data_IF_315161213280
#
_entry.id   IF_315161213280
#
_cell.length_a   1.000
_cell.length_b   1.000
_cell.length_c   1.000
_cell.angle_alpha   90.00
_cell.angle_beta   90.00
_cell.angle_gamma   90.00
#
_symmetry.space_group_name_H-M   'P 1'
#
loop_
_entity.id
_entity.type
_entity.pdbx_description
1 polymer ?
#
# COMPACT_ATOMS: atom_id res chain seq x y z
N UNK A 1 -25.13 5.10 29.01
CA UNK A 1 -24.69 6.16 27.95
C UNK A 1 -23.11 5.69 27.70
N UNK A 2 -22.40 5.34 28.72
CA UNK A 2 -20.41 5.40 27.82
C UNK A 2 -20.50 3.76 27.42
N UNK A 3 -21.24 3.06 28.09
CA UNK A 3 -21.08 1.43 27.39
C UNK A 3 -21.70 1.70 25.74
N UNK A 4 -22.41 2.00 25.05
CA UNK A 4 -22.83 2.74 23.61
C UNK A 4 -21.65 3.23 23.15
N UNK A 5 -21.17 3.93 23.57
CA UNK A 5 -20.09 4.63 22.72
C UNK A 5 -18.81 3.84 22.60
N UNK A 6 -18.37 2.71 23.76
CA UNK A 6 -17.64 2.11 23.30
C UNK A 6 -17.67 0.73 22.65
N UNK A 7 -18.81 0.51 22.31
CA UNK A 7 -19.40 -0.43 21.40
C UNK A 7 -19.12 0.16 19.88
N UNK A 8 -19.89 1.13 20.05
CA UNK A 8 -19.57 2.14 18.48
C UNK A 8 -18.23 2.27 17.99
N UNK A 9 -17.20 2.49 19.21
CA UNK A 9 -15.83 2.41 19.05
C UNK A 9 -15.59 1.20 18.65
N UNK A 10 -15.72 -0.05 18.80
CA UNK A 10 -15.72 -1.46 18.54
C UNK A 10 -16.20 -1.79 17.07
N UNK A 11 -16.98 -1.06 16.89
CA UNK A 11 -17.92 -1.14 15.53
C UNK A 11 -16.70 -0.41 14.24
N UNK A 12 -16.33 1.34 14.81
CA UNK A 12 -16.10 1.81 13.80
C UNK A 12 -14.39 0.70 13.55
N UNK A 13 -13.63 0.43 14.35
CA UNK A 13 -12.37 -0.09 14.38
C UNK A 13 -12.48 -1.39 13.30
N UNK A 14 -13.87 -2.33 13.65
CA UNK A 14 -13.51 -3.63 12.56
C UNK A 14 -14.24 -3.31 11.51
N UNK A 15 -14.53 -1.67 10.80
CA UNK A 15 -14.89 -1.44 9.48
C UNK A 15 -13.58 -0.64 9.12
N UNK A 16 -12.38 -0.69 10.00
CA UNK A 16 -11.06 0.26 9.63
C UNK A 16 -11.74 2.31 9.99
N UNK A 17 -12.36 2.31 10.22
CA UNK A 17 -13.10 3.68 10.19
C UNK A 17 -12.53 4.18 11.40
N UNK A 18 -10.88 4.53 11.63
CA UNK A 18 -10.33 5.13 12.22
C UNK A 18 -10.90 6.51 12.95
N UNK A 19 -10.87 7.56 11.60
CA UNK A 19 -11.44 9.16 12.34
C UNK A 19 -12.82 9.32 12.97
N UNK A 20 -13.77 8.33 12.33
CA UNK A 20 -14.76 8.52 13.89
C UNK A 20 -14.45 7.51 14.79
N UNK A 21 -13.87 6.34 15.04
CA UNK A 21 -13.07 5.49 16.28
C UNK A 21 -12.82 6.92 16.70
N UNK A 22 -11.61 7.71 16.79
CA UNK A 22 -10.76 8.71 17.35
C UNK A 22 -12.15 9.80 17.89
N UNK A 23 -12.91 10.04 17.14
CA UNK A 23 -13.73 11.22 17.47
C UNK A 23 -14.94 10.92 18.51
N UNK A 24 -15.25 9.69 18.50
CA UNK A 24 -15.66 8.67 19.72
C UNK A 24 -15.20 8.56 21.52
N UNK A 25 -13.92 8.39 20.67
CA UNK A 25 -12.58 8.08 21.93
C UNK A 25 -12.24 9.61 22.84
N UNK A 26 -12.17 10.50 21.78
CA UNK A 26 -12.08 12.10 22.33
C UNK A 26 -13.32 12.86 23.24
N UNK A 27 -14.51 11.87 23.13
CA UNK A 27 -15.73 11.99 23.73
C UNK A 27 -15.05 11.30 24.92
N UNK A 28 -15.17 10.22 25.03
CA UNK A 28 -15.21 9.23 25.83
C UNK A 28 -14.00 9.35 27.54
N UNK A 29 -13.24 9.42 26.70
CA UNK A 29 -12.07 9.39 27.70
C UNK A 29 -11.32 10.87 27.09
N UNK A 30 -11.02 11.44 26.12
CA UNK A 30 -10.63 12.20 26.22
C UNK A 30 -9.03 12.30 25.11
N UNK A 31 -8.32 13.44 25.27
CA UNK A 31 -7.38 13.44 24.16
C UNK A 31 -5.74 12.55 24.72
N UNK A 32 -5.84 12.51 26.16
CA UNK A 32 -4.72 11.93 26.55
C UNK A 32 -4.29 10.35 27.06
N UNK A 33 -5.51 10.06 26.44
CA UNK A 33 -5.44 8.28 26.35
C UNK A 33 -4.90 8.16 25.45
N UNK A 34 -3.90 6.34 25.45
CA UNK A 34 -3.21 6.12 24.78
C UNK A 34 -4.08 5.48 23.62
N UNK A 35 -5.24 4.96 24.12
CA UNK A 35 -6.65 4.42 22.80
C UNK A 35 -6.57 5.47 21.76
N UNK A 36 -6.81 6.97 22.43
CA UNK A 36 -7.36 8.11 21.57
C UNK A 36 -5.96 8.81 20.75
N UNK A 37 -4.82 8.22 21.17
CA UNK A 37 -3.47 8.82 20.50
C UNK A 37 -3.25 7.51 19.54
N UNK A 38 -3.27 6.26 19.71
CA UNK A 38 -3.58 5.53 19.03
C UNK A 38 -4.45 5.35 17.60
N UNK A 39 -5.75 5.71 18.01
CA UNK A 39 -6.98 6.02 16.72
C UNK A 39 -6.13 6.96 15.78
N UNK A 40 -6.09 8.42 16.62
CA UNK A 40 -5.72 9.39 15.76
C UNK A 40 -4.17 9.15 15.16
N UNK A 41 -3.41 8.30 15.02
CA UNK A 41 -2.02 7.69 14.50
C UNK A 41 -2.95 6.55 13.27
N UNK A 42 -4.08 5.76 13.74
CA UNK A 42 -4.31 5.31 12.42
C UNK A 42 -4.95 6.06 11.89
N UNK A 43 -5.91 7.01 11.94
CA UNK A 43 -6.59 8.20 11.05
C UNK A 43 -5.22 8.80 10.29
N UNK A 44 -4.36 8.80 10.64
CA UNK A 44 -3.26 9.18 9.70
C UNK A 44 -2.66 8.48 8.66
N UNK A 45 -2.57 7.09 8.93
CA UNK A 45 -2.29 6.23 8.55
C UNK A 45 -3.00 5.87 7.10
N UNK A 46 -4.64 5.43 7.66
CA UNK A 46 -5.43 5.88 6.57
C UNK A 46 -5.59 6.85 5.89
N UNK A 47 -4.85 8.31 5.98
CA UNK A 47 -4.80 9.04 4.98
C UNK A 47 -3.45 9.73 4.80
N UNK A 48 -2.80 8.14 4.40
CA UNK A 48 -1.57 7.79 4.26
C UNK A 48 -0.12 8.61 4.47
N UNK A 49 -0.25 9.29 5.72
CA UNK A 49 0.26 10.26 6.49
C UNK A 49 0.68 9.23 7.91
N UNK A 50 2.12 8.62 7.11
CA UNK A 50 2.94 8.04 8.25
C UNK A 50 3.76 8.92 9.42
N UNK A 51 4.09 9.61 9.45
CA UNK A 51 5.03 10.67 10.09
C UNK A 51 4.68 10.58 11.68
N UNK A 52 3.27 11.17 11.88
CA UNK A 52 3.06 10.79 12.88
C UNK A 52 3.20 9.68 13.81
N UNK A 53 3.33 8.02 12.91
CA UNK A 53 3.26 7.14 13.19
C UNK A 53 4.58 6.70 13.45
N UNK A 54 5.84 7.45 12.77
CA UNK A 54 7.45 7.00 12.78
C UNK A 54 7.83 7.74 13.87
N UNK A 55 7.37 7.37 15.34
CA UNK A 55 7.77 7.80 16.41
C UNK A 55 8.77 6.87 17.26
N UNK A 56 9.82 6.67 17.05
CA UNK A 56 10.86 5.90 18.08
C UNK A 56 10.48 5.56 19.67
N UNK A 57 9.76 6.60 20.30
CA UNK A 57 9.52 6.90 21.47
C UNK A 57 8.13 5.88 21.67
N UNK A 58 7.49 6.49 21.32
CA UNK A 58 6.02 5.36 20.94
C UNK A 58 6.31 3.92 20.99
N UNK A 59 6.40 3.81 19.58
CA UNK A 59 7.30 2.63 19.05
C UNK A 59 7.68 2.10 19.97
N UNK A 60 8.57 2.33 20.79
CA UNK A 60 9.75 1.17 21.86
C UNK A 60 8.43 1.36 23.12
N UNK A 61 7.58 2.08 23.16
CA UNK A 61 6.40 1.85 24.39
C UNK A 61 5.62 0.66 24.14
N UNK A 62 4.74 1.15 22.95
CA UNK A 62 3.88 0.23 22.32
C UNK A 62 4.47 -1.12 22.50
N UNK A 63 5.69 -1.43 21.23
CA UNK A 63 6.65 -2.68 21.98
C UNK A 63 6.43 -3.36 23.25
N UNK A 64 7.18 -2.66 24.18
CA UNK A 64 7.62 -3.17 25.34
C UNK A 64 5.84 -3.54 26.20
N UNK A 65 4.91 -2.70 26.33
CA UNK A 65 3.89 -3.16 26.89
C UNK A 65 2.84 -4.37 26.11
N UNK A 66 3.13 -4.10 24.87
CA UNK A 66 1.80 -5.20 23.94
C UNK A 66 2.59 -6.16 23.02
N UNK A 67 4.10 -6.14 22.78
CA UNK A 67 4.56 -6.76 21.63
C UNK A 67 3.89 -6.06 20.48
N UNK A 68 3.21 -5.31 20.23
CA UNK A 68 3.30 -4.56 18.74
C UNK A 68 4.02 -3.61 18.36
N UNK A 69 4.12 -3.99 16.88
CA UNK A 69 5.30 -3.13 16.18
C UNK A 69 4.53 -1.75 15.61
N UNK A 70 5.01 -0.77 15.76
CA UNK A 70 4.13 0.32 15.10
C UNK A 70 4.43 0.58 13.66
N UNK A 71 5.46 0.24 13.68
CA UNK A 71 6.00 0.91 12.14
C UNK A 71 7.37 -0.29 11.70
N UNK A 72 7.58 -0.94 10.62
CA UNK A 72 8.69 -1.78 10.04
C UNK A 72 9.42 -0.97 9.29
N UNK A 73 9.45 0.19 8.87
CA UNK A 73 10.87 0.46 8.30
C UNK A 73 11.36 1.70 8.96
N UNK A 74 12.38 2.00 9.27
CA UNK A 74 13.21 3.29 9.57
C UNK A 74 13.39 4.53 8.41
N UNK A 75 13.18 3.69 6.82
CA UNK A 75 13.32 4.13 5.79
C UNK A 75 11.91 5.14 5.24
N UNK A 76 11.62 6.54 4.98
CA UNK A 76 10.26 6.56 5.00
C UNK A 76 9.48 6.14 4.11
N UNK A 77 10.33 6.13 2.44
CA UNK A 77 9.63 5.52 1.17
C UNK A 77 8.88 4.12 1.52
N UNK A 78 9.84 3.37 2.15
CA UNK A 78 9.31 1.70 2.62
C UNK A 78 8.15 1.79 3.23
N UNK A 79 8.41 2.84 4.39
CA UNK A 79 6.91 2.14 5.53
C UNK A 79 6.15 3.05 4.85
N UNK A 80 6.31 3.64 4.08
CA UNK A 80 5.08 4.25 2.80
C UNK A 80 4.48 3.95 2.09
N UNK A 81 5.66 2.92 1.51
CA UNK A 81 4.69 1.44 0.50
C UNK A 81 3.96 0.70 1.14
N UNK A 82 4.79 0.09 2.45
CA UNK A 82 4.34 -1.01 3.48
C UNK A 82 2.69 -0.12 3.56
N UNK A 83 2.40 0.80 4.33
CA UNK A 83 1.25 1.60 4.72
C UNK A 83 0.42 1.84 4.01
N UNK A 84 0.72 1.67 2.58
CA UNK A 84 0.03 1.92 1.32
C UNK A 84 -0.94 0.70 1.31
N UNK A 85 -0.10 -0.59 1.31
CA UNK A 85 -0.14 -1.93 1.28
C UNK A 85 -1.62 -1.87 2.59
N UNK A 86 -1.05 -1.94 3.40
CA UNK A 86 -2.50 -2.21 4.66
C UNK A 86 -3.42 -1.53 4.14
N UNK A 87 -3.37 0.33 3.71
CA UNK A 87 -4.44 0.75 3.11
C UNK A 87 -5.54 0.07 2.33
N UNK A 88 -4.57 -0.55 0.92
CA UNK A 88 -5.10 -1.37 -0.09
C UNK A 88 -5.97 -2.60 0.19
N UNK A 89 -5.28 -3.21 1.36
CA UNK A 89 -5.99 -4.34 1.68
C UNK A 89 -7.31 -4.37 2.68
N UNK A 90 -7.52 -3.08 3.63
CA UNK A 90 -8.27 -2.30 4.27
C UNK A 90 -9.27 -2.13 3.59
N UNK A 91 -9.45 -1.70 2.21
CA UNK A 91 -10.28 -1.35 1.62
C UNK A 91 -11.10 -2.60 1.31
N UNK A 92 -9.87 -3.02 0.51
CA UNK A 92 -10.39 -4.60 0.15
C UNK A 92 -11.60 -5.44 1.41
N UNK A 93 -10.92 -5.79 2.68
CA UNK A 93 -11.56 -5.82 3.59
C UNK A 93 -12.96 -5.41 3.81
N UNK A 94 -13.10 -4.51 3.52
CA UNK A 94 -14.85 -3.61 3.28
C UNK A 94 -15.22 -3.24 2.00
N UNK A 95 -14.87 -4.75 1.87
CA UNK A 95 -15.83 -4.65 0.02
C UNK A 95 -15.71 -3.81 -1.03
N UNK A 96 -14.57 -2.71 -1.04
CA UNK A 96 -14.58 -1.14 -1.38
C UNK A 96 -13.59 -1.45 -2.72
N UNK A 97 -14.13 -2.23 -3.85
CA UNK A 97 -13.64 -3.23 -4.39
C UNK A 97 -13.18 -1.80 -5.41
N UNK A 98 -13.80 -0.84 -6.31
CA UNK A 98 -13.91 -0.11 -7.02
C UNK A 98 -12.93 0.70 -6.22
N UNK A 99 -12.60 1.20 -5.04
CA UNK A 99 -11.66 2.33 -4.48
C UNK A 99 -10.19 1.06 -4.17
N UNK A 100 -10.25 0.24 -4.10
CA UNK A 100 -9.10 -0.73 -4.23
C UNK A 100 -8.65 -0.59 -5.49
N UNK A 101 -9.37 -0.99 -6.81
CA UNK A 101 -8.81 -0.72 -8.46
C UNK A 101 -8.27 0.30 -8.43
N UNK A 102 -9.01 1.47 -7.75
CA UNK A 102 -8.58 3.22 -8.90
C UNK A 102 -7.24 3.15 -7.83
N UNK A 103 -6.94 2.48 -6.94
CA UNK A 103 -5.43 2.60 -6.00
C UNK A 103 -4.23 2.08 -6.24
N UNK A 104 -4.66 0.88 -6.93
CA UNK A 104 -3.16 0.27 -7.10
C UNK A 104 -2.19 0.61 -8.01
N UNK A 105 -2.69 2.25 -9.14
CA UNK A 105 -1.56 2.38 -9.29
C UNK A 105 -0.39 2.75 -9.08
N UNK A 106 -0.60 3.59 -7.89
CA UNK A 106 0.50 4.24 -6.83
C UNK A 106 1.85 3.13 -6.25
N UNK A 107 0.81 1.73 -6.36
CA UNK A 107 1.84 0.86 -5.71
C UNK A 107 2.19 0.41 -6.58
N UNK A 108 1.62 -0.12 -8.13
CA UNK A 108 1.96 -0.91 -8.93
C UNK A 108 3.42 -0.19 -9.35
N UNK A 109 3.53 1.22 -9.85
CA UNK A 109 4.71 1.80 -10.35
C UNK A 109 5.76 2.28 -8.89
N UNK A 110 5.12 2.01 -7.83
CA UNK A 110 6.35 1.97 -6.77
C UNK A 110 6.73 1.04 -7.03
N UNK A 111 6.02 -0.32 -6.72
CA UNK A 111 6.85 -1.74 -6.45
C UNK A 111 7.78 -1.96 -7.70
N UNK A 112 7.01 -1.33 -9.05
CA UNK A 112 7.65 -1.55 -10.40
C UNK A 112 9.19 -1.05 -10.38
N UNK A 113 9.12 0.21 -9.98
CA UNK A 113 10.50 1.27 -10.32
C UNK A 113 11.35 0.42 -8.78
N UNK A 114 10.87 0.14 -7.94
CA UNK A 114 11.65 -0.71 -7.02
C UNK A 114 12.51 -2.11 -7.60
N UNK A 115 11.48 -3.03 -8.30
CA UNK A 115 12.14 -4.04 -8.85
C UNK A 115 13.47 -3.54 -10.18
N UNK A 116 12.95 -2.47 -10.67
CA UNK A 116 14.12 -1.84 -11.63
C UNK A 116 15.42 -1.79 -10.92
N UNK A 117 15.13 -0.74 -10.00
CA UNK A 117 16.21 -0.16 -8.85
C UNK A 117 17.46 -1.65 -8.24
N UNK A 118 16.80 -3.02 -8.47
CA UNK A 118 17.40 -4.14 -7.90
C UNK A 118 18.65 -4.97 -8.99
N UNK A 119 18.47 -4.39 -10.05
CA UNK A 119 19.56 -4.61 -11.35
C UNK A 119 19.79 -3.30 -11.91
N UNK A 120 19.47 -1.91 -11.46
CA UNK A 120 20.00 -0.87 -12.10
C UNK A 120 19.44 -0.10 -11.16
N UNK A 121 19.99 0.25 -10.22
CA UNK A 121 19.90 0.94 -8.69
C UNK A 121 20.06 1.91 -8.97
N UNK A 122 20.71 2.92 -10.07
CA UNK A 122 20.45 4.23 -10.66
C UNK A 122 19.87 4.50 -11.47
N UNK A 123 18.57 3.71 -11.53
CA UNK A 123 17.40 4.36 -13.17
C UNK A 123 17.36 5.44 -13.10
N UNK A 124 17.25 6.35 -11.94
CA UNK A 124 16.67 7.64 -11.79
C UNK A 124 17.53 8.68 -12.27
N UNK A 125 18.81 8.46 -12.63
CA UNK A 125 19.42 8.86 -14.01
C UNK A 125 18.65 9.38 -15.20
N UNK A 126 18.24 8.00 -15.74
CA UNK A 126 17.75 7.65 -17.16
C UNK A 126 16.55 8.36 -16.99
N UNK A 127 15.80 9.15 -15.74
CA UNK A 127 14.31 9.55 -15.90
C UNK A 127 14.76 11.08 -15.87
N UNK A 128 14.02 11.84 -16.67
CA UNK A 128 13.72 13.36 -16.50
C UNK A 128 12.38 13.45 -16.17
N UNK A 129 12.71 13.78 -14.79
CA UNK A 129 11.42 14.75 -13.74
C UNK A 129 11.12 15.66 -14.40
N UNK A 130 9.67 15.71 -14.91
CA UNK A 130 9.10 16.56 -15.21
C UNK A 130 8.60 17.40 -14.54
N UNK A 131 9.06 18.71 -13.78
CA UNK A 131 8.39 19.82 -13.22
C UNK A 131 6.66 20.08 -13.68
N UNK A 132 5.92 19.91 -12.46
CA UNK A 132 4.27 19.71 -12.86
C UNK A 132 3.97 18.92 -13.18
N UNK A 133 2.69 18.70 -13.01
CA UNK A 133 1.67 17.89 -13.57
C UNK A 133 1.36 16.82 -15.13
N UNK A 134 2.86 16.67 -15.18
CA UNK A 134 3.14 15.86 -16.61
C UNK A 134 3.97 14.70 -16.09
N UNK A 135 3.71 13.56 -16.91
CA UNK A 135 4.51 12.22 -16.69
C UNK A 135 5.99 12.62 -17.24
N UNK A 136 6.97 11.94 -16.13
CA UNK A 136 7.86 11.68 -15.84
C UNK A 136 8.30 11.37 -17.58
N UNK A 137 9.74 10.79 -18.07
CA UNK A 137 9.86 10.90 -19.49
C UNK A 137 11.69 9.94 -19.13
N UNK A 138 11.85 8.82 -20.01
CA UNK A 138 12.73 8.56 -20.34
C UNK A 138 14.03 9.09 -21.10
N UNK A 139 15.28 9.35 -20.61
CA UNK A 139 16.27 9.73 -21.31
C UNK A 139 17.07 8.35 -22.38
N UNK A 140 16.23 8.34 -23.18
CA UNK A 140 16.95 7.20 -24.46
C UNK A 140 17.95 7.40 -25.12
N UNK A 141 18.62 9.00 -24.58
CA UNK A 141 20.04 9.26 -25.41
C UNK A 141 20.96 8.24 -24.24
N UNK A 142 20.44 8.38 -22.83
CA UNK A 142 21.77 8.22 -21.93
C UNK A 142 21.56 6.76 -21.70
N UNK A 143 20.17 5.91 -22.18
CA UNK A 143 20.07 4.96 -22.18
C UNK A 143 20.91 3.86 -23.04
N UNK A 144 21.02 4.63 -24.17
CA UNK A 144 22.22 3.98 -25.15
C UNK A 144 23.52 4.03 -25.13
N UNK A 145 23.69 4.93 -23.97
CA UNK A 145 25.22 4.95 -23.45
C UNK A 145 25.56 4.18 -22.46
N UNK A 146 24.80 3.01 -22.03
CA UNK A 146 24.93 2.72 -20.78
C UNK A 146 25.61 1.00 -21.01
N UNK A 147 25.98 0.96 -19.86
CA UNK A 147 26.56 -0.31 -19.50
C UNK A 147 25.20 -2.11 -19.51
N UNK A 148 24.22 -1.22 -18.78
CA UNK A 148 23.20 -2.02 -18.92
C UNK A 148 22.31 -2.73 -20.23
N UNK A 149 23.05 -4.11 -20.25
CA UNK A 149 22.43 -4.53 -21.58
C UNK A 149 20.79 -4.23 -21.34
N UNK A 150 19.61 -4.32 -20.74
CA UNK A 150 18.58 -4.44 -20.51
C UNK A 150 17.92 -2.92 -21.16
N UNK A 151 18.53 -1.78 -20.65
CA UNK A 151 18.64 -0.55 -21.33
C UNK A 151 18.68 -0.60 -22.86
N UNK A 152 19.67 -0.75 -23.40
CA UNK A 152 20.17 -0.92 -24.79
C UNK A 152 19.15 -1.54 -25.51
N UNK A 153 18.23 -2.43 -25.03
CA UNK A 153 17.54 -3.12 -26.01
C UNK A 153 15.81 -2.44 -25.67
N UNK A 154 15.85 -1.79 -24.53
CA UNK A 154 14.50 -0.86 -24.40
C UNK A 154 13.81 0.22 -25.50
N UNK A 155 12.50 -0.01 -25.90
CA UNK A 155 12.16 0.21 -26.69
C UNK A 155 10.50 1.30 -26.42
N UNK A 156 10.39 1.74 -25.33
CA UNK A 156 9.10 2.25 -25.08
C UNK A 156 8.70 2.96 -25.79
N UNK A 157 7.37 3.94 -25.28
CA UNK A 157 7.18 5.15 -25.52
C UNK A 157 7.84 6.46 -24.56
N UNK A 158 8.36 7.65 -24.71
CA UNK A 158 8.66 8.20 -23.74
C UNK A 158 8.63 8.69 -22.99
N UNK A 159 7.32 7.78 -22.45
CA UNK A 159 6.74 8.19 -21.13
C UNK A 159 6.92 6.97 -20.20
N UNK A 160 7.44 7.62 -18.73
CA UNK A 160 7.60 6.81 -17.53
C UNK A 160 6.23 6.55 -16.98
N UNK A 161 5.90 5.14 -17.40
CA UNK A 161 4.39 4.71 -17.00
C UNK A 161 4.41 2.93 -16.18
N UNK A 162 3.66 2.75 -15.92
CA UNK A 162 3.24 1.02 -15.54
C UNK A 162 4.02 0.05 -16.92
N UNK A 163 3.49 1.10 -18.10
CA UNK A 163 3.35 -0.02 -19.37
C UNK A 163 4.81 -0.08 -19.73
N UNK A 164 5.67 1.09 -20.04
CA UNK A 164 7.14 0.91 -19.99
C UNK A 164 8.14 0.56 -19.15
N UNK A 165 7.13 0.44 -17.45
CA UNK A 165 8.68 -0.42 -16.44
C UNK A 165 7.78 -1.72 -17.24
N UNK A 166 6.75 -2.24 -17.13
CA UNK A 166 6.81 -3.09 -17.38
C UNK A 166 7.67 -3.98 -18.65
N UNK A 167 7.88 -3.38 -19.65
CA UNK A 167 8.85 -3.81 -20.74
C UNK A 167 10.18 -3.65 -20.02
N UNK A 168 10.60 -2.57 -19.67
CA UNK A 168 11.68 -2.74 -19.00
C UNK A 168 12.01 -3.91 -17.92
N UNK A 169 11.13 -3.95 -17.26
CA UNK A 169 11.50 -5.54 -16.27
C UNK A 169 10.80 -6.60 -17.07
N UNK A 170 10.32 -6.62 -17.57
CA UNK A 170 10.74 -8.27 -18.83
C UNK A 170 11.90 -8.23 -19.51
N UNK A 171 12.77 -7.22 -19.78
CA UNK A 171 14.52 -7.31 -19.85
C UNK A 171 15.28 -7.72 -19.12
N UNK A 172 15.08 -7.39 -17.85
CA UNK A 172 15.93 -7.49 -16.36
C UNK A 172 16.10 -9.27 -16.01
N UNK A 173 17.44 -9.67 -15.47
CA UNK A 173 17.83 -10.70 -14.94
C UNK A 173 16.92 -10.79 -13.36
N UNK A 174 15.41 -10.96 -13.73
CA UNK A 174 14.26 -11.32 -12.69
C UNK A 174 13.83 -12.75 -12.59
N UNK A 175 13.33 -13.14 -11.59
CA UNK A 175 12.63 -14.79 -11.92
C UNK A 175 11.78 -14.12 -12.49
N UNK A 176 11.02 -15.13 -13.62
CA UNK A 176 9.66 -15.79 -14.24
C UNK A 176 8.67 -15.79 -13.54
N UNK A 177 8.75 -15.87 -12.47
CA UNK A 177 7.44 -15.81 -11.54
C UNK A 177 7.18 -14.56 -11.58
N UNK A 178 8.36 -13.37 -10.99
CA UNK A 178 8.54 -12.27 -10.70
C UNK A 178 7.63 -11.41 -12.24
N UNK A 179 8.31 -11.86 -13.66
CA UNK A 179 7.72 -11.36 -14.58
C UNK A 179 6.63 -11.46 -14.69
N UNK A 180 6.11 -12.69 -14.31
CA UNK A 180 4.03 -13.18 -14.53
C UNK A 180 3.79 -12.47 -13.71
N UNK A 181 3.92 -12.26 -12.60
CA UNK A 181 3.21 -11.33 -11.45
C UNK A 181 3.26 -10.01 -12.23
N UNK A 182 3.82 -9.37 -12.68
CA UNK A 182 4.18 -7.54 -13.41
C UNK A 182 3.58 -8.03 -14.22
N UNK A 183 3.60 -8.95 -15.27
CA UNK A 183 2.43 -8.91 -16.48
C UNK A 183 0.93 -8.77 -15.93
N UNK A 184 0.52 -9.43 -14.95
CA UNK A 184 -0.26 -9.63 -14.24
C UNK A 184 -1.26 -8.65 -13.79
N UNK A 185 -0.25 -7.58 -13.03
CA UNK A 185 -0.48 -6.41 -12.44
C UNK A 185 -0.78 -5.39 -13.79
N UNK A 186 -0.30 -5.61 -14.86
CA UNK A 186 -0.36 -4.75 -15.96
C UNK A 186 -1.68 -4.86 -16.75
N UNK A 187 -2.15 -6.17 -16.68
CA UNK A 187 -3.39 -6.38 -17.33
C UNK A 187 -4.41 -5.93 -16.59
N UNK A 188 -4.78 -5.80 -15.01
CA UNK A 188 -5.58 -5.57 -14.35
C UNK A 188 -5.67 -3.94 -14.68
N UNK A 189 -4.05 -3.33 -14.57
CA UNK A 189 -4.22 -1.81 -14.67
C UNK A 189 -4.95 -1.54 -16.16
N UNK A 190 -4.70 -1.91 -17.11
CA UNK A 190 -5.03 -2.00 -18.26
C UNK A 190 -6.74 -2.34 -18.91
N UNK A 191 -7.11 -3.22 -18.27
CA UNK A 191 -8.31 -4.20 -18.62
C UNK A 191 -9.53 -3.33 -17.62
N UNK A 192 -9.01 -3.35 -16.21
CA UNK A 192 -10.04 -2.42 -15.71
C UNK A 192 -9.65 -1.11 -14.78
N UNK A 193 -8.37 -1.35 -14.30
CA UNK A 193 -8.23 -0.06 -13.43
C UNK A 193 -8.47 1.39 -14.70
N UNK A 194 -7.95 1.68 -15.75
CA UNK A 194 -7.88 2.66 -16.83
C UNK A 194 -9.15 2.67 -17.35
N UNK A 195 -10.07 1.89 -17.89
CA UNK A 195 -11.48 1.79 -17.66
C UNK A 195 -12.52 2.20 -16.65
N UNK A 196 -11.92 2.14 -15.42
CA UNK A 196 -12.67 2.80 -14.06
C UNK A 196 -12.18 4.18 -13.65
N UNK A 197 -11.31 4.62 -13.94
CA UNK A 197 -10.88 5.87 -14.02
C UNK A 197 -11.38 7.20 -14.54
N UNK A 198 -11.67 6.24 -15.96
CA UNK A 198 -12.31 7.48 -16.52
C UNK A 198 -14.01 7.00 -16.95
N UNK A 199 -14.54 5.81 -16.98
CA UNK A 199 -15.71 5.76 -16.95
C UNK A 199 -16.47 5.56 -15.93
N UNK A 200 -17.85 6.14 -15.74
CA UNK A 200 -18.66 5.77 -14.24
C UNK A 200 -19.86 4.64 -14.82
N UNK A 201 -19.04 3.02 -14.44
CA UNK A 201 -20.10 1.94 -14.78
C UNK A 201 -19.85 0.98 -13.56
N UNK A 202 -21.24 0.64 -13.34
CA UNK A 202 -21.28 -0.92 -12.62
C UNK A 202 -19.72 -1.72 -12.02
N UNK A 203 -19.51 -1.53 -10.98
CA UNK A 203 -17.97 -2.23 -11.43
C UNK A 203 -18.46 -3.46 -9.70
N UNK A 204 -18.19 -4.49 -9.41
CA UNK A 204 -18.10 -5.25 -8.09
C UNK A 204 -16.90 -6.34 -8.40
N UNK A 205 -16.73 -7.37 -7.59
CA UNK A 205 -16.04 -8.39 -7.54
C UNK A 205 -16.60 -9.37 -8.66
N UNK A 206 -17.23 -9.58 -8.83
CA UNK A 206 -17.81 -10.46 -10.25
C UNK A 206 -17.58 -10.07 -11.25
N UNK A 207 -17.70 -8.69 -11.74
CA UNK A 207 -17.30 -8.40 -12.84
C UNK A 207 -15.69 -7.88 -12.94
N UNK A 208 -14.62 -7.66 -12.03
CA UNK A 208 -13.83 -8.13 -11.74
C UNK A 208 -12.95 -9.56 -11.91
N UNK A 209 -13.60 -10.57 -11.76
CA UNK A 209 -13.42 -11.73 -11.89
C UNK A 209 -13.88 -11.99 -13.64
N UNK A 210 -14.74 -11.64 -13.87
CA UNK A 210 -14.89 -11.63 -15.60
C UNK A 210 -14.39 -10.89 -15.98
N UNK A 211 -13.78 -9.97 -15.97
CA UNK A 211 -12.97 -9.32 -17.02
C UNK A 211 -11.30 -9.91 -17.10
N UNK A 212 -11.03 -10.21 -15.62
CA UNK A 212 -9.27 -10.53 -15.53
C UNK A 212 -9.41 -12.34 -15.27
N UNK A 213 -10.34 -12.69 -15.25
CA UNK A 213 -9.99 -14.45 -14.35
C UNK A 213 -9.49 -14.37 -12.87
N UNK A 214 -9.36 -13.05 -12.42
CA UNK A 214 -9.16 -13.52 -11.08
C UNK A 214 -9.52 -12.23 -9.65
N UNK A 215 -9.69 -12.81 -8.78
CA UNK A 215 -10.29 -12.21 -7.61
C UNK A 215 -9.08 -10.70 -7.25
N UNK A 216 -10.20 -9.89 -6.96
CA UNK A 216 -8.88 -8.64 -5.99
C UNK A 216 -8.04 -9.10 -4.87
N UNK A 217 -8.60 -10.37 -4.07
CA UNK A 217 -7.77 -10.65 -3.28
C UNK A 217 -6.22 -11.40 -4.08
N UNK A 218 -6.30 -11.90 -4.82
CA UNK A 218 -5.19 -12.70 -6.10
C UNK A 218 -4.31 -11.30 -6.41
N UNK A 219 -5.14 -10.45 -6.64
CA UNK A 219 -3.85 -9.10 -6.73
C UNK A 219 -3.63 -8.32 -5.95
N UNK A 220 -4.43 -8.24 -4.33
CA UNK A 220 -3.66 -7.54 -3.79
C UNK A 220 -2.11 -8.64 -3.26
N UNK A 221 -2.55 -9.90 -3.03
CA UNK A 221 -1.41 -11.25 -2.90
C UNK A 221 0.11 -10.62 -3.92
N UNK A 222 -0.22 -10.40 -5.26
CA UNK A 222 0.68 -9.82 -5.91
C UNK A 222 1.42 -8.45 -5.31
N UNK A 223 0.81 -7.84 -5.35
CA UNK A 223 1.43 -6.54 -4.85
C UNK A 223 2.28 -7.03 -3.50
N UNK A 224 1.75 -7.18 -2.72
CA UNK A 224 2.48 -7.79 -1.58
C UNK A 224 3.61 -8.88 -2.01
N UNK A 225 3.93 -9.72 -2.51
CA UNK A 225 4.62 -10.28 -3.23
C UNK A 225 6.03 -10.00 -3.68
N UNK A 226 5.34 -9.05 -4.66
CA UNK A 226 6.38 -8.34 -5.90
C UNK A 226 7.24 -7.10 -4.90
N UNK A 227 6.04 -6.54 -3.46
CA UNK A 227 6.61 -5.38 -2.31
C UNK A 227 7.53 -6.10 -1.79
N UNK A 228 7.52 -7.69 -0.97
CA UNK A 228 8.82 -8.16 0.03
C UNK A 228 9.43 -8.90 -0.88
N UNK A 229 9.17 -8.60 -2.43
CA UNK A 229 10.50 -9.41 -3.04
C UNK A 229 11.59 -8.27 -3.33
N UNK A 230 11.14 -7.05 -3.05
CA UNK A 230 11.86 -5.44 -3.15
C UNK A 230 12.79 -5.56 -1.42
N UNK A 231 12.27 -6.17 -0.49
CA UNK A 231 12.42 -5.96 0.98
C UNK A 231 11.62 -5.23 1.57
N UNK A 232 10.75 -5.00 1.17
CA UNK A 232 9.24 -4.58 2.24
C UNK A 232 9.15 -5.73 3.08
N UNK A 233 8.99 -5.42 4.54
CA UNK A 233 8.13 -6.12 5.20
C UNK A 233 6.79 -5.79 5.12
N UNK A 234 6.09 -7.00 5.27
CA UNK A 234 4.52 -7.25 5.16
C UNK A 234 4.07 -8.52 5.80
N UNK A 235 3.06 -8.54 6.56
CA UNK A 235 2.95 -9.98 7.83
C UNK A 235 1.25 -10.13 7.10
N UNK A 236 1.32 -11.45 6.35
CA UNK A 236 0.27 -11.82 5.88
C UNK A 236 -1.23 -12.33 6.68
N UNK A 237 -0.32 -12.96 7.24
CA UNK A 237 -0.91 -14.09 8.77
C UNK A 237 -1.62 -12.67 9.89
N UNK A 238 -0.80 -11.67 9.93
CA UNK A 238 -1.19 -11.17 11.48
C UNK A 238 -1.36 -9.30 10.09
N UNK A 239 -2.44 -9.37 9.69
CA UNK A 239 -2.83 -8.20 9.61
C UNK A 239 -2.90 -7.09 10.69
N UNK A 240 -1.75 -5.76 9.89
CA UNK A 240 -1.19 -4.57 10.94
C UNK A 240 -2.49 -3.76 11.65
N UNK A 241 -3.56 -3.59 10.71
CA UNK A 241 -4.85 -3.27 11.39
C UNK A 241 -5.89 -3.89 12.01
N UNK A 242 -5.79 -5.05 11.92
CA UNK A 242 -6.29 -6.30 13.30
C UNK A 242 -5.73 -6.10 14.27
N UNK A 243 -4.47 -6.30 14.59
CA UNK A 243 -3.45 -6.39 15.46
C UNK A 243 -3.78 -5.80 16.48
N UNK A 244 -3.54 -4.29 15.75
CA UNK A 244 -3.77 -3.02 16.37
C UNK A 244 -4.79 -2.53 17.22
N UNK A 245 -6.43 -3.38 16.63
CA UNK A 245 -7.75 -2.99 16.66
C UNK A 245 -7.71 -4.13 17.99
N UNK A 246 -6.85 -5.51 17.57
CA UNK A 246 -7.13 -6.30 19.23
C UNK A 246 -6.70 -5.52 20.55
N UNK A 247 -5.32 -4.80 20.29
CA UNK A 247 -4.62 -3.70 21.37
C UNK A 247 -5.91 -2.85 21.44
N UNK A 248 -6.49 -1.91 20.70
CA UNK A 248 -7.39 -1.20 21.22
C UNK A 248 -8.69 -1.38 22.20
N UNK A 249 -8.85 -2.70 21.36
CA UNK A 249 -10.52 -3.91 22.36
C UNK A 249 -9.48 -3.84 23.60
N UNK A 250 -8.49 -4.38 23.91
CA UNK A 250 -7.85 -4.77 24.84
C UNK A 250 -7.69 -3.49 26.20
N UNK A 251 -7.32 -2.65 25.19
CA UNK A 251 -7.16 -1.34 26.38
C UNK A 251 -8.97 -0.50 26.66
N UNK A 252 -9.30 -0.57 25.79
CA UNK A 252 -11.41 -0.15 25.85
C UNK A 252 -11.60 -1.02 26.87
N UNK A 253 -11.59 -2.23 27.16
CA UNK A 253 -12.61 -3.39 27.93
C UNK A 253 -11.80 -3.81 28.78
N UNK A 254 -10.46 -3.85 29.09
CA UNK A 254 -9.94 -4.26 29.98
C UNK A 254 -9.90 -5.72 30.04
N UNK A 255 -9.93 -6.10 29.06
CA UNK A 255 -9.86 -7.77 28.76
C UNK A 255 -8.20 -7.94 28.57
N UNK A 256 -7.62 -8.82 29.24
CA UNK A 256 -6.11 -9.11 28.78
C UNK A 256 -6.46 -10.44 27.86
N UNK A 257 -5.67 -10.30 26.92
CA UNK A 257 -5.63 -11.19 25.95
C UNK A 257 -5.74 -12.31 26.31
N UNK A 258 -6.32 -13.74 26.59
CA UNK A 258 -5.98 -15.24 27.12
C UNK A 258 -5.93 -15.91 26.22
#
# INVERSE_FOLDING_TARGET
MNLDLKEEILFAISRYDYAYAYKLAQKLMGSSSIVTSLLAILAERRELNILPAMDEELKTALQTQSGFQLFCHTDLADEQLANYLYDLEAKLRNEQIIDFVRAVSPAIYRIFMRLIKLEIPDIEHFIHNSREASYDRWKFERMRESDYAALQVFHAESTVNSSSLTELILHLDLPESVKEEVRQLRELEKSVRNPLAHLIKPFDEAELYRTTGFSSQYFMEILVDLARFTGIVYDRDHFYFDEVNRLVRALLTGEENG
#
